data_IF_324931075780
#
_entry.id   IF_324931075780
#
_cell.length_a   1.000
_cell.length_b   1.000
_cell.length_c   1.000
_cell.angle_alpha   90.00
_cell.angle_beta   90.00
_cell.angle_gamma   90.00
#
_symmetry.space_group_name_H-M   'P 1'
#
loop_
_entity.id
_entity.type
_entity.pdbx_description
1 polymer ?
#
# COMPACT_ATOMS: atom_id res chain seq x y z
N UNK A 1 -6.00 -17.64 0.90
CA UNK A 1 -6.72 -17.00 -0.21
C UNK A 1 -6.09 -16.73 -1.23
N UNK A 2 -5.96 -17.12 -2.50
CA UNK A 2 -5.04 -16.81 -3.23
C UNK A 2 -5.64 -16.07 -4.29
N UNK A 3 -5.08 -14.96 -4.13
CA UNK A 3 -5.47 -13.56 -4.79
C UNK A 3 -4.05 -13.38 -5.71
N UNK A 4 -5.00 -13.31 -6.97
CA UNK A 4 -3.65 -13.09 -8.43
C UNK A 4 -2.99 -11.60 -7.75
N UNK A 5 -2.08 -11.67 -7.84
CA UNK A 5 -1.02 -10.48 -8.02
C UNK A 5 -0.64 -9.48 -8.96
N UNK A 6 -1.34 -8.21 -9.21
CA UNK A 6 -1.09 -7.52 -10.19
C UNK A 6 -0.21 -6.31 -10.03
N UNK A 7 0.33 -6.19 -11.50
CA UNK A 7 1.75 -5.27 -10.99
C UNK A 7 1.08 -3.63 -11.59
N UNK A 8 1.43 -3.05 -10.51
CA UNK A 8 1.05 -1.93 -10.35
C UNK A 8 2.44 -0.61 -10.22
N UNK A 9 2.47 0.36 -11.07
CA UNK A 9 2.91 1.42 -10.87
C UNK A 9 2.81 2.49 -9.92
N UNK A 10 3.67 2.80 -9.04
CA UNK A 10 2.72 3.95 -7.88
C UNK A 10 4.24 5.21 -7.63
N UNK A 11 3.67 6.23 -8.44
CA UNK A 11 4.43 7.21 -8.13
C UNK A 11 4.06 8.01 -6.84
N UNK A 12 5.30 8.28 -5.87
CA UNK A 12 5.59 8.76 -5.14
C UNK A 12 6.31 10.35 -5.12
N UNK A 13 5.94 11.07 -3.87
CA UNK A 13 7.00 12.40 -4.06
C UNK A 13 8.64 11.71 -3.63
N UNK A 14 9.32 12.41 -3.92
CA UNK A 14 10.94 12.07 -3.51
C UNK A 14 10.84 12.18 -1.39
N UNK A 15 9.90 13.27 -1.15
CA UNK A 15 9.36 13.00 0.31
C UNK A 15 9.38 12.09 0.95
N UNK A 16 8.31 11.94 0.04
CA UNK A 16 7.55 10.26 0.68
C UNK A 16 8.42 9.17 0.48
N UNK A 17 9.12 8.89 -0.46
CA UNK A 17 10.46 8.04 -0.57
C UNK A 17 11.57 8.09 0.09
N UNK A 18 11.60 9.24 0.79
CA UNK A 18 13.07 9.26 1.81
C UNK A 18 12.68 8.59 2.83
N UNK A 19 11.09 9.15 3.68
CA UNK A 19 10.75 9.08 4.71
C UNK A 19 10.36 6.99 4.70
N UNK A 20 10.10 6.58 3.79
CA UNK A 20 10.11 5.40 3.42
C UNK A 20 11.05 4.27 3.58
N UNK A 21 12.39 5.19 2.73
CA UNK A 21 13.23 4.49 3.22
C UNK A 21 14.16 4.66 4.29
N UNK A 22 14.10 5.50 5.31
CA UNK A 22 14.39 5.79 6.74
C UNK A 22 13.71 4.80 7.62
N UNK A 23 11.92 4.51 7.16
CA UNK A 23 11.86 3.48 7.90
C UNK A 23 12.04 2.26 7.69
N UNK A 24 12.65 1.65 6.37
CA UNK A 24 12.77 0.37 6.16
C UNK A 24 14.64 0.21 6.64
N UNK A 25 15.20 1.41 6.50
CA UNK A 25 16.45 1.14 7.35
C UNK A 25 16.14 0.95 8.90
N UNK A 26 15.39 1.51 9.45
CA UNK A 26 15.05 0.92 11.44
C UNK A 26 14.40 0.16 11.42
N UNK A 27 13.44 -0.39 10.34
CA UNK A 27 12.52 -1.70 11.03
C UNK A 27 12.35 -3.13 10.21
N UNK A 28 13.61 -2.35 9.10
CA UNK A 28 13.85 -3.60 8.11
C UNK A 28 12.84 -4.36 7.51
N UNK A 29 11.35 -3.51 7.32
CA UNK A 29 10.34 -4.29 6.71
C UNK A 29 10.62 -3.28 5.19
N UNK A 30 10.23 -4.28 3.97
CA UNK A 30 10.71 -3.75 2.37
C UNK A 30 9.48 -2.57 2.67
N UNK A 31 10.00 -1.51 1.63
CA UNK A 31 9.13 -0.56 1.29
C UNK A 31 7.95 -0.82 0.77
N UNK A 32 7.86 -2.09 0.00
CA UNK A 32 6.79 -2.39 -0.72
C UNK A 32 5.61 -2.79 0.45
N UNK A 33 6.18 -3.26 1.50
CA UNK A 33 5.24 -3.82 2.26
C UNK A 33 4.43 -2.70 3.28
N UNK A 34 4.94 -1.67 3.45
CA UNK A 34 4.60 -0.28 3.60
C UNK A 34 4.00 -0.02 2.75
N UNK A 35 3.86 0.42 1.33
CA UNK A 35 3.24 0.59 0.37
C UNK A 35 1.60 -0.61 0.62
N UNK A 36 1.82 -1.45 0.38
CA UNK A 36 0.79 -2.30 0.38
C UNK A 36 -0.27 -1.78 1.74
N UNK A 37 0.50 -2.27 2.70
CA UNK A 37 -0.29 -1.11 4.18
C UNK A 37 -1.24 0.11 3.73
N UNK A 38 -0.76 0.73 3.08
CA UNK A 38 -1.24 2.08 2.91
C UNK A 38 -2.28 1.80 2.01
N UNK A 39 -2.14 0.89 1.10
CA UNK A 39 -3.39 0.77 -0.01
C UNK A 39 -4.07 -0.06 1.06
N UNK A 40 -4.14 -1.05 1.73
CA UNK A 40 -5.43 -2.06 2.48
C UNK A 40 -6.37 -0.28 3.71
N UNK A 41 -4.96 0.43 4.15
CA UNK A 41 -5.63 1.36 5.25
C UNK A 41 -6.65 2.29 4.40
N UNK A 42 -6.43 2.65 2.94
CA UNK A 42 -7.38 3.64 2.26
C UNK A 42 -8.17 3.18 1.85
N UNK A 43 -8.26 1.48 1.63
CA UNK A 43 -9.45 1.18 1.05
C UNK A 43 -10.47 0.61 2.61
N UNK A 44 -10.02 0.92 3.50
CA UNK A 44 -10.57 0.70 4.74
C UNK A 44 -10.79 1.83 5.31
N UNK A 45 -10.87 2.59 4.58
CA UNK A 45 -11.11 4.32 4.98
C UNK A 45 -11.94 4.50 4.24
N UNK A 46 -12.35 3.73 3.31
CA UNK A 46 -13.14 4.83 2.19
C UNK A 46 -14.32 3.57 1.50
N UNK A 47 -14.07 2.44 2.20
CA UNK A 47 -14.81 1.20 2.06
C UNK A 47 -16.77 1.77 1.87
N UNK A 48 -17.19 2.03 2.50
CA UNK A 48 -18.35 2.89 2.25
C UNK A 48 -18.32 3.64 0.57
N UNK A 49 -17.39 3.98 -0.34
CA UNK A 49 -17.60 4.09 -1.13
C UNK A 49 -17.14 3.33 -2.30
N UNK A 50 -16.84 2.16 -1.66
CA UNK A 50 -16.89 1.07 -2.68
C UNK A 50 -18.05 0.04 -2.61
N UNK A 51 -18.43 -0.64 -4.07
CA UNK A 51 -19.63 -1.72 -4.12
C UNK A 51 -19.71 -2.74 -3.64
N UNK A 52 -19.86 -3.13 -2.37
CA UNK A 52 -20.46 -3.88 -1.51
C UNK A 52 -19.90 -5.63 -2.20
N UNK A 53 -20.19 -5.55 -3.30
CA UNK A 53 -20.23 -7.02 -3.98
C UNK A 53 -18.47 -6.93 -4.74
N UNK A 54 -17.26 -5.98 -4.95
CA UNK A 54 -16.34 -5.88 -5.31
C UNK A 54 -15.71 -6.74 -4.64
N UNK A 55 -14.69 -7.81 -4.84
CA UNK A 55 -13.49 -8.53 -4.10
C UNK A 55 -12.30 -8.13 -4.36
N UNK A 56 -12.00 -7.69 -3.29
CA UNK A 56 -10.38 -7.48 -3.15
C UNK A 56 -9.35 -8.57 -2.95
#
# INVERSE_FOLDING_TARGET
>A
MNRKKISTTVYITEDQNDKLKLLNKRTKVPVAEYIRQGIDMVLEKYKDQIPGQMSF
#
